data_IF_177269024958
#
_entry.id   IF_177269024958
#
_cell.length_a   1.000
_cell.length_b   1.000
_cell.length_c   1.000
_cell.angle_alpha   90.00
_cell.angle_beta   90.00
_cell.angle_gamma   90.00
#
_symmetry.space_group_name_H-M   'P 1'
#
loop_
_entity.id
_entity.type
_entity.pdbx_description
1 polymer ?
#
# COMPACT_ATOMS: atom_id res chain seq x y z
N UNK A 1 47.38 9.32 47.78
CA UNK A 1 46.51 9.67 47.19
C UNK A 1 45.10 9.18 46.33
N UNK A 2 44.30 9.18 47.61
CA UNK A 2 42.50 8.38 47.93
C UNK A 2 42.31 8.62 46.78
N UNK A 3 41.53 7.56 45.71
CA UNK A 3 40.72 8.42 44.54
C UNK A 3 39.30 8.24 44.42
N UNK A 4 39.15 9.39 44.30
CA UNK A 4 37.49 10.01 44.40
C UNK A 4 36.39 9.21 43.90
N UNK A 5 35.93 8.16 44.85
CA UNK A 5 34.88 7.02 44.10
C UNK A 5 33.16 7.69 44.11
N UNK A 6 33.26 8.84 44.27
CA UNK A 6 32.22 9.63 43.55
C UNK A 6 32.11 10.21 42.24
N UNK A 7 33.38 10.50 41.29
CA UNK A 7 33.09 10.80 40.43
C UNK A 7 33.27 9.82 38.85
N UNK A 8 32.96 8.56 39.76
CA UNK A 8 33.22 7.09 38.63
C UNK A 8 31.63 7.11 38.94
N UNK A 9 30.55 7.27 40.29
CA UNK A 9 29.33 7.23 40.19
C UNK A 9 28.53 8.12 38.72
N UNK A 10 28.95 9.08 39.57
CA UNK A 10 28.27 10.31 38.39
C UNK A 10 28.10 9.83 36.86
N UNK A 11 29.63 9.65 36.37
CA UNK A 11 29.41 9.05 34.97
C UNK A 11 29.02 7.78 34.75
N UNK A 12 28.81 6.89 35.39
CA UNK A 12 28.28 5.55 35.01
C UNK A 12 26.36 5.88 35.15
N UNK A 13 25.92 6.68 36.04
CA UNK A 13 24.67 7.11 35.87
C UNK A 13 24.05 8.22 34.52
N UNK A 14 25.39 9.04 33.66
CA UNK A 14 24.89 9.73 33.22
C UNK A 14 25.27 9.26 31.46
N UNK A 15 25.64 8.13 31.72
CA UNK A 15 25.34 7.11 30.53
C UNK A 15 24.43 6.23 30.30
N UNK A 16 23.37 5.67 31.39
CA UNK A 16 22.29 5.06 31.75
C UNK A 16 20.95 5.74 30.85
N UNK A 17 21.38 7.17 30.68
CA UNK A 17 20.19 8.22 30.20
C UNK A 17 19.98 8.35 28.81
N UNK A 18 20.95 7.84 28.24
CA UNK A 18 21.23 8.36 26.90
C UNK A 18 21.18 6.54 25.57
N UNK A 19 20.55 5.54 26.78
CA UNK A 19 19.77 4.16 26.21
C UNK A 19 17.91 4.03 25.95
N UNK A 20 17.73 4.77 25.86
CA UNK A 20 15.97 5.01 25.47
C UNK A 20 15.43 6.26 24.49
N UNK A 21 16.42 5.89 23.07
CA UNK A 21 15.77 6.44 22.09
C UNK A 21 15.14 5.10 21.86
N UNK A 22 13.65 5.23 21.68
CA UNK A 22 12.90 3.96 21.20
C UNK A 22 12.76 4.29 19.01
N UNK A 23 13.95 2.73 19.09
CA UNK A 23 13.48 3.05 17.86
C UNK A 23 12.55 2.58 17.01
N UNK A 24 11.48 4.08 17.05
CA UNK A 24 10.71 3.98 16.03
C UNK A 24 11.28 3.04 14.52
N UNK A 25 11.04 1.88 14.69
CA UNK A 25 12.22 1.13 13.50
C UNK A 25 10.85 1.66 12.26
N UNK A 26 11.77 2.51 11.81
CA UNK A 26 11.15 2.70 10.19
C UNK A 26 10.35 1.68 9.56
N UNK A 27 9.26 1.99 8.32
CA UNK A 27 9.53 0.62 7.59
C UNK A 27 9.82 0.29 7.27
N UNK A 28 10.51 -1.06 6.61
CA UNK A 28 11.18 -1.31 5.56
C UNK A 28 10.75 -1.11 4.15
N UNK A 29 12.13 -1.11 3.85
CA UNK A 29 11.34 0.17 2.37
C UNK A 29 10.71 -1.05 0.87
N UNK A 30 10.19 -0.77 0.48
CA UNK A 30 9.35 -1.32 -0.70
C UNK A 30 10.61 -2.04 -1.98
N UNK A 31 10.35 -3.53 -2.37
CA UNK A 31 10.93 -3.84 -3.23
C UNK A 31 10.83 -3.01 -4.40
N UNK A 32 12.08 -3.11 -5.46
CA UNK A 32 11.78 -2.65 -6.92
C UNK A 32 10.52 -2.87 -7.99
N UNK A 33 10.61 -4.02 -7.51
CA UNK A 33 9.85 -5.01 -8.16
C UNK A 33 8.16 -4.83 -8.40
N UNK A 34 7.91 -3.46 -7.10
CA UNK A 34 6.73 -4.07 -7.05
C UNK A 34 5.94 -2.48 -7.68
N UNK A 35 6.65 -1.30 -7.80
CA UNK A 35 6.25 -0.54 -8.08
C UNK A 35 6.31 -0.72 -10.10
N UNK A 36 6.45 -1.89 -10.69
CA UNK A 36 5.51 -1.72 -12.37
C UNK A 36 4.27 -2.32 -11.39
N UNK A 37 4.15 -2.97 -10.27
CA UNK A 37 2.99 -3.78 -10.00
C UNK A 37 1.64 -2.03 -9.69
N UNK A 38 2.42 -1.57 -8.80
CA UNK A 38 1.34 -0.27 -8.15
C UNK A 38 1.24 0.78 -9.24
N UNK A 39 2.12 0.75 -10.20
CA UNK A 39 1.71 1.58 -11.93
C UNK A 39 0.65 0.82 -12.62
N UNK A 40 0.79 -0.25 -12.79
CA UNK A 40 -0.09 -0.82 -13.29
C UNK A 40 -1.75 -0.94 -12.52
N UNK A 41 -2.26 -1.33 -11.50
CA UNK A 41 -3.08 -1.18 -10.88
C UNK A 41 -3.57 0.27 -10.79
N UNK A 42 -3.19 1.31 -10.88
CA UNK A 42 -3.12 2.76 -10.68
C UNK A 42 -3.82 2.89 -11.83
N UNK A 43 -3.38 2.52 -13.04
CA UNK A 43 -3.00 2.94 -14.26
C UNK A 43 -4.17 2.15 -14.91
N UNK A 44 -4.69 1.07 -14.49
CA UNK A 44 -5.98 0.28 -14.92
C UNK A 44 -7.40 0.88 -14.37
N UNK A 45 -7.37 1.50 -12.99
CA UNK A 45 -8.49 1.89 -12.36
C UNK A 45 -8.92 3.16 -12.70
N UNK A 46 -8.35 3.89 -13.80
CA UNK A 46 -8.45 5.08 -14.64
C UNK A 46 -8.25 4.43 -15.83
N UNK A 47 -9.61 4.61 -16.81
CA UNK A 47 -10.01 4.48 -18.37
C UNK A 47 -8.75 5.30 -19.12
N UNK A 48 -7.24 4.96 -18.94
CA UNK A 48 -5.98 5.48 -19.89
C UNK A 48 -5.65 4.53 -20.93
N UNK A 49 -6.43 3.21 -21.02
CA UNK A 49 -6.23 2.80 -22.38
C UNK A 49 -7.47 3.41 -23.26
N UNK A 50 -8.34 4.73 -23.26
CA UNK A 50 -9.28 5.47 -24.21
C UNK A 50 -7.85 6.32 -24.68
N UNK A 51 -7.58 5.98 -25.98
CA UNK A 51 -6.87 6.76 -27.09
C UNK A 51 -6.91 8.57 -27.18
N UNK A 52 -8.10 8.62 -26.42
CA UNK A 52 -8.75 10.56 -26.40
C UNK A 52 -8.16 10.64 -24.98
N UNK A 53 -7.51 10.38 -24.67
CA UNK A 53 -7.35 10.81 -23.11
C UNK A 53 -6.13 11.69 -22.97
N UNK A 54 -5.65 12.45 -23.53
CA UNK A 54 -4.23 13.18 -23.50
C UNK A 54 -4.50 13.89 -22.69
N UNK A 55 -5.60 14.57 -22.78
CA UNK A 55 -6.14 15.89 -21.76
C UNK A 55 -5.85 15.30 -20.22
N UNK A 56 -5.83 14.22 -19.93
CA UNK A 56 -5.67 13.32 -18.14
C UNK A 56 -4.62 13.43 -17.53
N UNK A 57 -3.56 14.03 -17.88
CA UNK A 57 -1.90 14.35 -17.87
C UNK A 57 -2.08 15.24 -16.50
N UNK A 58 -2.68 16.33 -16.24
CA UNK A 58 -2.92 17.14 -15.13
C UNK A 58 -3.88 16.63 -14.09
N UNK A 59 -4.66 15.76 -13.95
CA UNK A 59 -4.82 15.11 -12.90
C UNK A 59 -3.93 14.43 -11.97
N UNK A 60 -4.13 14.53 -10.42
CA UNK A 60 -3.08 14.51 -9.61
C UNK A 60 -3.65 13.27 -8.57
N UNK A 61 -2.63 12.53 -8.19
CA UNK A 61 -3.29 11.33 -7.31
C UNK A 61 -2.71 11.51 -6.36
N UNK A 62 -2.69 11.40 -5.08
CA UNK A 62 -1.88 11.59 -3.54
C UNK A 62 -1.71 10.09 -3.51
N UNK A 63 -0.57 9.48 -3.24
CA UNK A 63 -0.16 8.00 -2.48
C UNK A 63 0.61 8.02 -1.15
N UNK A 64 -0.15 7.32 -0.69
CA UNK A 64 0.59 6.91 0.85
C UNK A 64 2.28 6.67 0.66
N UNK A 65 2.57 6.95 1.49
CA UNK A 65 4.22 6.69 0.98
C UNK A 65 4.65 5.15 1.71
N UNK A 66 3.78 4.95 3.03
CA UNK A 66 3.60 3.84 3.57
C UNK A 66 2.35 2.82 2.98
N UNK A 67 2.95 1.37 2.66
CA UNK A 67 2.09 0.59 2.15
C UNK A 67 0.88 0.39 3.30
N UNK A 68 -0.68 0.54 3.06
CA UNK A 68 -1.37 0.13 4.14
C UNK A 68 -1.55 -1.68 4.56
N UNK A 69 -1.14 -1.94 5.76
CA UNK A 69 -1.19 -2.99 6.09
C UNK A 69 -2.77 -3.28 6.14
N UNK A 70 -3.75 -4.28 5.55
CA UNK A 70 -4.44 -4.71 5.63
C UNK A 70 -5.20 -4.54 6.81
N UNK A 71 -5.89 -3.99 7.64
CA UNK A 71 -6.24 -4.16 8.80
C UNK A 71 -7.01 -4.97 9.24
N UNK A 72 -7.76 -5.82 10.25
CA UNK A 72 -8.43 -7.18 10.82
C UNK A 72 -10.04 -5.85 10.67
N UNK A 73 -10.20 -5.20 11.16
CA UNK A 73 -10.98 -3.97 10.86
C UNK A 73 -11.68 -3.47 9.29
N UNK A 74 -10.65 -3.12 8.35
CA UNK A 74 -10.76 -3.31 6.75
C UNK A 74 -11.22 -4.53 6.39
N UNK A 75 -11.17 -5.67 7.16
CA UNK A 75 -11.25 -6.97 6.69
C UNK A 75 -12.39 -7.52 7.44
N UNK A 76 -12.67 -7.32 8.58
CA UNK A 76 -13.89 -7.38 9.70
C UNK A 76 -15.28 -7.11 9.79
N UNK A 77 -15.91 -6.01 8.60
CA UNK A 77 -16.66 -5.81 7.98
C UNK A 77 -16.89 -7.35 6.70
N UNK A 78 -15.95 -7.91 6.54
CA UNK A 78 -15.61 -9.12 5.53
C UNK A 78 -14.52 -9.98 6.05
N UNK A 79 -15.38 -10.49 7.64
CA UNK A 79 -14.37 -11.63 7.57
C UNK A 79 -13.29 -12.04 6.94
N UNK A 80 -11.51 -11.59 7.22
CA UNK A 80 -11.14 -12.00 6.77
C UNK A 80 -10.69 -13.85 6.18
N UNK A 81 -11.07 -14.38 6.59
CA UNK A 81 -11.52 -15.85 6.52
C UNK A 81 -12.66 -16.15 5.05
N UNK A 82 -13.88 -15.56 5.31
CA UNK A 82 -14.49 -15.41 3.88
C UNK A 82 -13.91 -14.46 2.52
N UNK A 83 -13.25 -13.73 2.98
CA UNK A 83 -12.72 -13.02 2.29
C UNK A 83 -11.91 -13.78 0.96
N UNK A 84 -11.20 -14.12 1.84
CA UNK A 84 -10.03 -15.05 0.94
C UNK A 84 -10.56 -16.31 0.40
N UNK A 85 -11.51 -17.28 1.41
CA UNK A 85 -12.39 -18.10 1.03
C UNK A 85 -13.22 -18.06 -0.24
N UNK A 86 -14.31 -16.66 -0.14
CA UNK A 86 -15.15 -16.04 -1.36
C UNK A 86 -14.11 -15.93 -2.69
N UNK A 87 -12.90 -15.14 -2.31
CA UNK A 87 -11.81 -15.07 -3.61
C UNK A 87 -11.59 -16.42 -4.11
N UNK A 88 -11.41 -17.34 -3.33
CA UNK A 88 -11.35 -18.71 -4.02
C UNK A 88 -12.14 -19.33 -4.39
N UNK A 89 -13.77 -19.22 -3.51
CA UNK A 89 -14.80 -20.04 -4.30
C UNK A 89 -15.61 -19.14 -5.54
N UNK A 90 -15.84 -17.87 -5.06
CA UNK A 90 -17.04 -17.24 -5.72
C UNK A 90 -16.90 -16.36 -7.18
N UNK A 91 -15.38 -16.69 -7.31
CA UNK A 91 -14.65 -15.74 -8.69
C UNK A 91 -14.17 -16.82 -9.55
N UNK A 92 -14.57 -18.36 -9.23
CA UNK A 92 -14.66 -19.27 -10.58
C UNK A 92 -12.77 -19.27 -10.82
N UNK A 93 -12.00 -19.05 -9.54
CA UNK A 93 -10.21 -18.77 -9.50
C UNK A 93 -10.26 -20.39 -10.06
N UNK A 94 -9.07 -20.50 -10.93
CA UNK A 94 -8.35 -22.34 -11.07
C UNK A 94 -7.95 -23.04 -10.17
N UNK A 95 -7.47 -23.59 -9.84
CA UNK A 95 -6.62 -24.64 -8.82
C UNK A 95 -5.75 -23.91 -7.99
N UNK A 96 -5.02 -23.58 -9.22
CA UNK A 96 -3.75 -22.74 -9.11
C UNK A 96 -3.43 -21.54 -7.97
N UNK A 97 -4.58 -21.00 -8.95
CA UNK A 97 -4.99 -19.58 -7.71
C UNK A 97 -5.81 -19.95 -6.28
N UNK A 98 -6.45 -20.66 -5.99
CA UNK A 98 -7.04 -21.48 -5.05
C UNK A 98 -5.92 -22.06 -4.03
N UNK A 99 -4.79 -22.28 -4.87
CA UNK A 99 -3.46 -22.75 -4.00
C UNK A 99 -2.99 -22.12 -3.34
N UNK A 100 -2.39 -21.03 -4.20
CA UNK A 100 -1.87 -19.48 -3.75
C UNK A 100 -2.49 -18.78 -3.00
N UNK A 101 -3.80 -18.64 -3.29
CA UNK A 101 -4.64 -17.57 -1.91
C UNK A 101 -4.56 -18.70 -0.50
N UNK A 102 -4.59 -19.70 -0.38
CA UNK A 102 -4.24 -21.08 0.69
C UNK A 102 -3.31 -20.61 1.33
N UNK A 103 -2.21 -20.45 0.38
CA UNK A 103 -0.49 -20.43 0.91
C UNK A 103 -0.18 -19.05 1.65
N UNK A 104 -1.69 -17.88 1.84
CA UNK A 104 -1.14 -16.81 1.98
C UNK A 104 -0.48 -16.68 3.58
N UNK A 105 0.32 -16.34 3.96
CA UNK A 105 0.69 -16.35 5.52
C UNK A 105 0.37 -14.96 5.59
N UNK A 106 -0.89 -14.97 6.24
CA UNK A 106 -1.58 -13.78 7.19
C UNK A 106 -0.58 -12.68 7.93
N UNK A 107 0.72 -13.31 8.31
CA UNK A 107 1.63 -12.40 9.24
C UNK A 107 2.31 -11.78 8.34
N UNK A 108 2.27 -11.64 7.40
CA UNK A 108 3.19 -11.13 6.03
C UNK A 108 2.78 -9.82 5.61
N UNK A 109 1.74 -9.18 5.98
CA UNK A 109 1.57 -8.06 6.35
C UNK A 109 1.94 -7.10 6.72
N UNK A 110 3.26 -6.69 6.25
CA UNK A 110 3.56 -5.58 7.21
C UNK A 110 4.17 -4.43 6.48
N UNK A 111 3.70 -3.00 7.29
CA UNK A 111 4.11 -2.10 6.36
C UNK A 111 5.55 -1.43 6.12
N UNK A 112 5.22 -1.18 4.79
CA UNK A 112 6.19 -1.00 3.88
C UNK A 112 6.43 0.30 3.30
N UNK A 113 7.74 1.10 3.15
CA UNK A 113 7.69 2.67 2.82
C UNK A 113 7.72 2.75 1.42
N UNK A 114 7.38 2.93 0.40
CA UNK A 114 7.96 3.65 -0.96
C UNK A 114 8.82 5.34 -0.73
N UNK A 115 10.02 4.02 -1.71
CA UNK A 115 10.92 5.10 -1.65
C UNK A 115 10.76 6.54 -2.89
N UNK A 116 9.61 6.16 -3.64
CA UNK A 116 9.64 6.25 -4.87
C UNK A 116 8.11 6.36 -5.73
N UNK A 117 7.95 7.52 -6.17
CA UNK A 117 6.41 8.03 -6.64
C UNK A 117 6.46 6.48 -7.81
N UNK A 118 5.24 5.79 -8.08
CA UNK A 118 4.92 5.00 -9.32
C UNK A 118 5.29 5.78 -10.36
N UNK A 119 5.78 5.21 -11.93
CA UNK A 119 5.42 5.80 -13.30
C UNK A 119 4.45 5.70 -13.29
N UNK A 120 3.33 6.72 -13.51
CA UNK A 120 2.13 6.41 -14.22
C UNK A 120 1.93 7.01 -15.52
N UNK A 121 0.88 7.00 -16.38
CA UNK A 121 1.27 6.63 -18.20
C UNK A 121 0.39 8.48 -18.52
N UNK A 122 -0.76 8.31 -17.86
CA UNK A 122 -2.21 9.17 -17.98
C UNK A 122 -2.38 10.79 -16.99
N UNK A 123 -1.23 10.18 -15.75
CA UNK A 123 -1.52 11.27 -14.58
C UNK A 123 -0.17 11.32 -13.51
N UNK A 124 -0.78 12.57 -13.12
CA UNK A 124 0.42 12.99 -11.95
C UNK A 124 0.46 11.78 -10.88
N UNK A 125 1.83 11.87 -10.23
CA UNK A 125 1.52 11.31 -8.81
C UNK A 125 2.47 11.75 -7.76
N UNK A 126 2.18 12.21 -6.80
CA UNK A 126 2.62 12.84 -5.60
C UNK A 126 2.54 11.90 -4.33
N UNK A 127 3.34 12.09 -3.51
CA UNK A 127 3.38 11.72 -1.65
C UNK A 127 2.29 12.51 -1.03
N UNK A 128 2.00 11.64 -0.87
CA UNK A 128 0.70 12.06 0.32
C UNK A 128 1.25 12.78 1.48
N UNK A 129 1.29 14.48 1.70
CA UNK A 129 2.10 15.15 2.56
C UNK A 129 2.22 14.81 4.55
N UNK A 130 3.03 14.37 4.95
CA UNK A 130 3.03 13.81 6.44
C UNK A 130 1.96 14.55 7.12
N UNK A 131 1.62 15.68 7.25
CA UNK A 131 0.60 16.32 8.19
C UNK A 131 -0.64 16.63 7.13
N UNK A 132 -1.40 16.07 6.25
CA UNK A 132 -2.29 15.56 5.05
C UNK A 132 -3.10 14.08 5.76
N UNK A 133 -2.14 13.24 5.90
CA UNK A 133 -2.60 11.58 6.48
C UNK A 133 -3.73 12.18 7.27
N UNK A 134 -3.94 12.85 8.14
CA UNK A 134 -4.79 13.74 9.12
C UNK A 134 -6.22 14.31 8.47
N UNK A 135 -5.95 15.16 7.70
CA UNK A 135 -6.92 15.86 6.58
C UNK A 135 -7.54 15.09 5.90
N UNK A 136 -8.69 15.64 5.91
CA UNK A 136 -10.25 14.69 4.78
C UNK A 136 -9.64 14.99 3.32
N UNK A 137 -10.32 14.43 2.33
CA UNK A 137 -10.17 14.59 0.66
C UNK A 137 -10.74 16.10 0.21
N UNK A 138 -11.56 17.01 1.31
CA UNK A 138 -12.27 18.12 0.74
C UNK A 138 -10.96 18.96 0.97
N UNK A 139 -10.65 19.04 2.21
CA UNK A 139 -8.82 20.07 2.51
C UNK A 139 -7.84 19.84 1.53
N UNK A 140 -7.47 18.31 1.16
CA UNK A 140 -6.78 18.22 0.16
C UNK A 140 -7.02 18.78 -1.12
N UNK A 141 -8.32 18.70 -1.26
CA UNK A 141 -8.98 19.40 -2.86
C UNK A 141 -8.31 20.54 -3.20
N UNK A 142 -8.83 21.60 -1.77
CA UNK A 142 -8.53 22.80 -1.84
C UNK A 142 -7.22 23.37 -1.77
N UNK A 143 -6.32 22.73 -1.19
CA UNK A 143 -5.14 22.93 -1.85
C UNK A 143 -4.54 22.16 -3.00
N UNK A 144 -4.93 21.12 -3.51
CA UNK A 144 -4.43 20.44 -5.00
C UNK A 144 -5.69 20.63 -5.49
N UNK A 145 -5.85 21.69 -6.27
CA UNK A 145 -7.03 21.78 -7.32
C UNK A 145 -7.37 20.92 -8.38
N UNK A 146 -6.45 19.87 -8.79
CA UNK A 146 -6.22 19.19 -9.83
C UNK A 146 -6.25 17.39 -9.18
N UNK A 147 -6.86 17.41 -7.92
CA UNK A 147 -6.34 16.00 -7.25
C UNK A 147 -7.80 15.25 -7.34
N UNK A 148 -7.45 14.29 -7.78
CA UNK A 148 -8.69 13.26 -8.22
C UNK A 148 -8.64 12.14 -7.19
N UNK A 149 -7.51 11.77 -6.83
CA UNK A 149 -7.99 11.05 -5.88
C UNK A 149 -6.46 10.58 -4.60
N UNK A 150 -7.00 10.14 -3.79
CA UNK A 150 -5.69 9.58 -2.53
C UNK A 150 -6.00 8.01 -2.32
N UNK A 151 -4.56 7.68 -3.03
CA UNK A 151 -4.63 5.85 -2.85
C UNK A 151 -3.65 5.42 -2.33
N UNK A 152 -4.32 4.52 -1.56
CA UNK A 152 -3.62 3.55 -0.42
C UNK A 152 -2.95 2.13 -0.81
N UNK A 153 -2.39 1.48 -0.90
CA UNK A 153 -1.76 0.28 -1.90
C UNK A 153 -1.40 -0.27 -0.42
N UNK A 154 -1.65 -1.55 -0.41
CA UNK A 154 -0.64 -2.74 0.12
C UNK A 154 0.43 -3.35 0.15
N UNK A 155 0.85 -3.84 0.39
CA UNK A 155 2.61 -5.09 0.14
C UNK A 155 1.92 -5.60 -1.37
N UNK A 156 3.02 -5.85 -1.78
CA UNK A 156 2.67 -7.10 -2.91
C UNK A 156 2.67 -8.38 -2.28
N UNK A 157 1.66 -9.64 -2.32
CA UNK A 157 2.31 -11.05 -2.14
C UNK A 157 2.50 -11.13 -3.26
N UNK A 158 3.25 -12.65 -3.71
CA UNK A 158 3.66 -13.03 -4.82
C UNK A 158 3.16 -14.57 -4.36
N UNK A 159 3.31 -15.21 -5.45
CA UNK A 159 3.67 -16.80 -5.10
C UNK A 159 4.81 -17.09 -5.12
N UNK A 160 5.21 -18.12 -4.51
CA UNK A 160 6.70 -18.86 -4.48
C UNK A 160 7.36 -18.39 -5.94
N UNK A 161 6.73 -19.15 -7.22
CA UNK A 161 7.11 -18.77 -8.58
C UNK A 161 7.71 -17.36 -9.29
N UNK A 162 6.97 -16.97 -8.44
CA UNK A 162 6.72 -15.24 -8.78
C UNK A 162 5.89 -14.90 -10.43
N UNK A 163 4.79 -15.57 -10.42
CA UNK A 163 4.11 -15.68 -11.47
C UNK A 163 2.74 -15.29 -11.49
N UNK A 164 2.10 -15.02 -10.01
CA UNK A 164 0.90 -14.28 -9.66
C UNK A 164 1.27 -13.56 -8.75
N UNK A 165 0.48 -12.24 -8.43
CA UNK A 165 0.72 -11.58 -6.97
C UNK A 165 -0.64 -11.39 -7.19
N UNK A 166 -0.37 -10.68 -5.66
CA UNK A 166 -1.56 -10.06 -5.20
C UNK A 166 -1.51 -8.77 -4.22
N UNK A 167 -2.26 -7.44 -4.70
CA UNK A 167 -2.24 -6.27 -3.78
C UNK A 167 -3.49 -6.07 -3.63
N UNK A 168 -3.65 -5.33 -2.36
CA UNK A 168 -5.15 -4.33 -2.19
C UNK A 168 -4.45 -2.77 -2.58
N UNK A 169 -5.84 -2.44 -3.16
CA UNK A 169 -6.10 -0.89 -3.29
C UNK A 169 -6.94 -0.28 -2.90
N UNK A 170 -7.05 0.95 -2.22
CA UNK A 170 -8.16 1.93 -1.73
C UNK A 170 -7.60 3.12 -2.47
N UNK A 171 -8.69 3.72 -2.65
CA UNK A 171 -8.98 5.03 -2.91
C UNK A 171 -10.31 5.64 -2.42
N UNK A 172 -9.79 6.85 -2.01
CA UNK A 172 -10.71 8.51 -1.48
C UNK A 172 -10.75 9.09 -2.37
N UNK A 173 -12.03 9.62 -2.96
CA UNK A 173 -12.27 10.69 -4.36
C UNK A 173 -13.13 11.13 -4.12
N UNK A 174 -14.03 10.91 -2.99
CA UNK A 174 -14.74 12.68 -2.47
C UNK A 174 -15.20 12.65 -1.18
N UNK A 175 -15.27 13.39 -0.49
CA UNK A 175 -15.71 13.72 1.35
C UNK A 175 -15.58 12.45 1.82
N UNK A 176 -16.43 11.66 1.09
CA UNK A 176 -17.50 10.54 1.86
C UNK A 176 -17.55 8.78 1.51
N UNK A 177 -16.97 9.16 -0.02
CA UNK A 177 -17.11 8.31 -1.27
C UNK A 177 -15.66 7.32 -1.23
N UNK A 178 -15.36 6.03 -1.13
CA UNK A 178 -14.49 5.84 -1.73
C UNK A 178 -14.46 4.43 -2.52
N UNK A 179 -13.38 3.86 -2.67
CA UNK A 179 -13.56 1.88 -3.12
C UNK A 179 -12.36 1.04 -2.63
N UNK A 180 -12.95 0.19 -2.05
CA UNK A 180 -11.95 -0.72 -2.08
C UNK A 180 -11.71 -2.26 -2.87
N UNK A 181 -10.07 -2.56 -3.10
CA UNK A 181 -10.15 -3.85 -4.13
C UNK A 181 -9.31 -4.75 -4.05
N UNK A 182 -9.64 -5.55 -4.58
CA UNK A 182 -8.59 -6.85 -4.37
C UNK A 182 -7.86 -6.89 -6.24
N UNK A 183 -6.66 -7.01 -6.02
CA UNK A 183 -6.43 -7.08 -7.37
C UNK A 183 -5.48 -8.44 -7.52
N UNK A 184 -5.81 -9.54 -8.57
CA UNK A 184 -4.78 -10.68 -9.08
C UNK A 184 -4.74 -10.55 -10.09
N UNK A 185 -2.80 -10.52 -9.90
CA UNK A 185 -2.45 -10.15 -11.36
C UNK A 185 -1.35 -11.50 -11.58
N UNK A 186 -1.46 -11.49 -12.98
CA UNK A 186 -0.11 -12.86 -13.15
C UNK A 186 0.46 -11.95 -14.41
N UNK A 187 1.86 -12.93 -14.64
CA UNK A 187 2.91 -12.67 -15.56
C UNK A 187 3.16 -13.46 -16.35
N UNK A 188 2.42 -12.77 -17.52
CA UNK A 188 2.41 -13.42 -18.52
C UNK A 188 3.78 -12.97 -19.65
N UNK A 189 4.38 -13.96 -20.18
CA UNK A 189 5.62 -13.45 -21.04
C UNK A 189 6.35 -12.06 -20.74
N UNK A 190 7.01 -12.19 -19.71
CA UNK A 190 7.56 -11.82 -18.19
C UNK A 190 6.98 -10.24 -17.98
N UNK A 191 5.64 -10.09 -18.30
CA UNK A 191 4.79 -8.88 -17.78
C UNK A 191 3.89 -8.98 -17.59
N UNK A 192 3.68 -8.35 -16.27
CA UNK A 192 2.44 -8.06 -15.29
C UNK A 192 1.15 -7.76 -15.92
N UNK A 193 0.05 -8.40 -15.89
CA UNK A 193 -1.17 -8.16 -15.83
C UNK A 193 -2.55 -8.18 -15.21
N UNK A 194 -2.54 -7.31 -15.44
CA UNK A 194 -4.22 -7.96 -14.02
C UNK A 194 -5.37 -8.82 -14.65
N UNK A 195 -5.28 -9.98 -14.02
CA UNK A 195 -6.13 -10.93 -14.47
C UNK A 195 -7.46 -10.83 -13.59
N UNK A 196 -7.71 -10.32 -12.47
CA UNK A 196 -9.05 -9.68 -12.18
C UNK A 196 -8.52 -8.94 -11.52
N UNK A 197 -9.82 -7.78 -10.76
CA UNK A 197 -10.27 -6.95 -9.60
C UNK A 197 -11.79 -7.11 -8.92
N UNK A 198 -10.88 -7.33 -8.36
CA UNK A 198 -12.35 -7.79 -7.28
C UNK A 198 -12.73 -6.33 -6.00
N UNK A 199 -14.20 -6.44 -6.04
CA UNK A 199 -14.53 -4.70 -5.29
C UNK A 199 -14.48 -5.43 -3.95
N UNK A 200 -14.05 -5.07 -2.71
CA UNK A 200 -14.45 -5.47 -1.80
C UNK A 200 -15.57 -4.62 -1.16
N UNK A 201 -15.42 -2.69 -1.37
CA UNK A 201 -16.31 -2.10 -0.85
C UNK A 201 -16.45 -1.42 -1.70
N UNK A 202 -17.46 -0.33 -1.99
CA UNK A 202 -17.92 0.96 -2.23
C UNK A 202 -18.49 1.84 -1.60
N UNK A 203 -18.35 2.98 -1.60
CA UNK A 203 -19.28 3.86 -0.49
C UNK A 203 -19.51 5.21 -1.27
#
# INVERSE_FOLDING_TARGET
>A
MIPNWHSFLLCALLLISWGRSGDEKSPPPVATTDYAIYALLINADSQCNHETDQTRQKRLVLINPTTSTPTADSLDEFDELTTFRRLATDYMLDADWRTFLEGINRKKFTERTLSKVPKLQCRQAAFLPRRSDQQNFVDLQATYKNLEKLIYLSQVIYSPDQSKAMCFYTEISTSDGGSGSCFLLEKQNGTWTIRTRISLWLS
#
